data_IF_059722342361
#
_entry.id   IF_059722342361
#
_cell.length_a   1.000
_cell.length_b   1.000
_cell.length_c   1.000
_cell.angle_alpha   90.00
_cell.angle_beta   90.00
_cell.angle_gamma   90.00
#
_symmetry.space_group_name_H-M   'P 1'
#
loop_
_entity.id
_entity.type
_entity.pdbx_description
1 polymer ?
#
# COMPACT_ATOMS: atom_id res chain seq x y z
N UNK A 1 -15.34 9.29 -9.15
CA UNK A 1 -14.62 8.51 -9.37
C UNK A 1 -13.01 8.99 -10.37
N UNK A 2 -11.93 9.13 -10.13
CA UNK A 2 -10.83 9.85 -11.09
C UNK A 2 -10.51 9.13 -12.25
N UNK A 3 -10.39 10.22 -13.03
CA UNK A 3 -10.83 9.39 -14.90
C UNK A 3 -9.60 8.33 -14.91
N UNK A 4 -8.11 8.58 -14.26
CA UNK A 4 -7.08 7.99 -14.47
C UNK A 4 -7.27 6.50 -13.78
N UNK A 5 -8.21 5.85 -13.38
CA UNK A 5 -8.31 4.56 -12.72
C UNK A 5 -9.02 4.00 -14.32
N UNK A 6 -10.15 4.97 -14.86
CA UNK A 6 -10.76 4.05 -15.88
C UNK A 6 -10.12 4.11 -16.95
N UNK A 7 -8.80 4.79 -17.39
CA UNK A 7 -7.75 4.80 -18.37
C UNK A 7 -6.61 3.47 -17.69
N UNK A 8 -6.73 3.05 -16.80
CA UNK A 8 -5.69 2.40 -15.88
C UNK A 8 -6.79 0.93 -16.36
N UNK A 9 -7.70 0.63 -16.51
CA UNK A 9 -8.78 -0.58 -16.49
C UNK A 9 -8.39 -0.59 -18.22
N UNK A 10 -8.64 0.35 -18.78
CA UNK A 10 -8.84 0.32 -20.22
C UNK A 10 -8.04 -0.45 -20.51
N UNK A 11 -6.64 -0.04 -20.61
CA UNK A 11 -5.41 -0.16 -20.84
C UNK A 11 -5.17 -1.89 -19.93
N UNK A 12 -5.49 -1.93 -19.20
CA UNK A 12 -5.41 -3.71 -18.42
C UNK A 12 -6.44 -4.63 -19.40
N UNK A 13 -7.25 -3.87 -19.67
CA UNK A 13 -8.50 -4.69 -20.20
C UNK A 13 -8.30 -5.20 -22.03
N UNK A 14 -7.75 -4.30 -22.46
CA UNK A 14 -6.52 -3.96 -23.91
C UNK A 14 -5.41 -4.96 -24.11
N UNK A 15 -4.72 -4.84 -22.83
CA UNK A 15 -3.54 -5.52 -23.02
C UNK A 15 -4.20 -7.15 -22.75
N UNK A 16 -5.13 -7.26 -22.55
CA UNK A 16 -5.95 -9.00 -21.82
C UNK A 16 -6.23 -9.16 -23.33
N UNK A 17 -6.58 -8.38 -24.30
CA UNK A 17 -6.98 -8.92 -25.41
C UNK A 17 -6.07 -9.70 -26.43
N UNK A 18 -4.91 -9.50 -26.11
CA UNK A 18 -3.53 -9.82 -26.99
C UNK A 18 -2.49 -10.90 -25.65
N UNK A 19 -3.46 -11.01 -25.39
CA UNK A 19 -2.70 -12.25 -23.86
C UNK A 19 -1.22 -11.51 -23.11
N UNK A 20 -1.53 -9.99 -23.24
CA UNK A 20 -0.09 -9.36 -22.84
C UNK A 20 -0.81 -9.01 -20.98
N UNK A 21 0.39 -9.76 -20.01
CA UNK A 21 0.92 -9.35 -19.26
C UNK A 21 1.35 -7.99 -18.91
N UNK A 22 0.38 -7.09 -17.72
CA UNK A 22 0.71 -6.32 -17.01
C UNK A 22 0.82 -5.90 -15.38
N UNK A 23 1.99 -5.47 -15.16
CA UNK A 23 2.50 -5.57 -13.90
C UNK A 23 2.63 -3.80 -13.72
N UNK A 24 1.35 -3.15 -12.81
CA UNK A 24 1.12 -2.13 -12.82
C UNK A 24 2.80 -1.51 -12.10
N UNK A 25 3.15 -0.15 -12.48
CA UNK A 25 4.38 0.17 -11.40
C UNK A 25 3.93 0.37 -10.35
N UNK A 26 4.31 0.46 -9.09
CA UNK A 26 3.94 1.68 -7.66
C UNK A 26 3.46 0.32 -6.85
N UNK A 27 4.24 0.40 -5.86
CA UNK A 27 3.60 -0.40 -4.65
C UNK A 27 2.34 0.91 -3.54
N UNK A 28 0.95 0.17 -4.02
CA UNK A 28 0.19 0.90 -3.36
C UNK A 28 -1.23 -0.21 -3.17
N UNK A 29 -2.24 0.38 -2.00
CA UNK A 29 -3.39 -0.58 -2.23
C UNK A 29 -4.18 -0.52 -3.66
N UNK A 30 -4.07 0.64 -4.09
CA UNK A 30 -4.66 1.49 -5.03
C UNK A 30 -4.38 0.01 -6.33
N UNK A 31 -3.24 0.18 -6.65
CA UNK A 31 -2.55 -0.66 -7.25
C UNK A 31 -2.79 -2.32 -7.34
N UNK A 32 -2.83 -2.93 -5.70
CA UNK A 32 -2.90 -4.48 -5.27
C UNK A 32 -4.40 -4.51 -5.56
N UNK A 33 -5.48 -3.71 -5.27
CA UNK A 33 -6.45 -4.09 -5.88
C UNK A 33 -7.52 -3.83 -7.26
N UNK A 34 -6.87 -3.68 -8.59
CA UNK A 34 -6.06 -3.43 -9.54
C UNK A 34 -5.81 -4.84 -9.87
N UNK A 35 -4.96 -5.30 -9.52
CA UNK A 35 -4.33 -6.53 -9.91
C UNK A 35 -5.00 -7.78 -9.58
N UNK A 36 -5.91 -7.67 -8.57
CA UNK A 36 -7.06 -8.77 -7.49
C UNK A 36 -7.61 -8.74 -8.67
N UNK A 37 -8.42 -7.38 -9.24
CA UNK A 37 -9.58 -7.55 -10.68
C UNK A 37 -9.05 -8.04 -11.51
N UNK A 38 -8.22 -8.21 -12.16
CA UNK A 38 -7.73 -8.53 -13.65
C UNK A 38 -6.90 -9.84 -13.50
N UNK A 39 -7.37 -10.80 -14.19
CA UNK A 39 -6.48 -12.27 -14.36
C UNK A 39 -5.50 -12.27 -14.89
N UNK A 40 -4.70 -10.74 -16.12
CA UNK A 40 -3.85 -10.91 -16.99
C UNK A 40 -3.03 -9.81 -16.03
N UNK A 41 -3.03 -9.45 -14.42
CA UNK A 41 -1.98 -9.06 -13.71
C UNK A 41 -1.86 -9.76 -12.54
N UNK A 42 -0.55 -11.38 -12.52
CA UNK A 42 -0.64 -12.26 -12.23
C UNK A 42 0.17 -11.53 -10.78
N UNK A 43 1.46 -10.68 -10.62
CA UNK A 43 1.91 -10.39 -9.74
C UNK A 43 1.96 -8.69 -9.76
N UNK A 44 2.17 -8.72 -8.07
CA UNK A 44 2.57 -7.22 -7.81
C UNK A 44 3.93 -6.62 -7.26
N UNK A 45 4.19 -5.12 -8.10
CA UNK A 45 5.17 -4.97 -7.22
C UNK A 45 4.90 -4.27 -6.04
N UNK A 46 6.01 -4.55 -5.01
CA UNK A 46 6.02 -4.24 -4.15
C UNK A 46 7.54 -3.54 -3.07
N UNK A 47 7.39 -2.29 -3.47
CA UNK A 47 8.94 -1.17 -2.98
C UNK A 47 9.34 -1.05 -1.70
N UNK A 48 9.87 -1.50 -1.32
CA UNK A 48 10.56 -1.79 0.26
C UNK A 48 11.31 -0.38 0.45
N UNK A 49 10.87 0.10 1.25
CA UNK A 49 11.36 1.51 1.82
C UNK A 49 12.48 1.64 3.10
N UNK A 50 12.68 0.16 3.43
CA UNK A 50 13.61 -0.11 4.21
C UNK A 50 15.19 0.37 3.50
N UNK A 51 16.14 0.97 4.40
CA UNK A 51 17.73 1.42 3.77
C UNK A 51 18.41 0.16 3.95
N UNK A 52 18.26 -0.44 5.03
CA UNK A 52 19.18 -1.51 5.45
C UNK A 52 18.41 -2.62 4.65
N UNK A 53 17.04 -3.28 4.32
CA UNK A 53 16.64 -3.84 3.63
C UNK A 53 16.11 -5.24 5.14
N UNK A 54 16.51 -4.36 5.90
CA UNK A 54 15.96 -5.41 7.46
C UNK A 54 14.94 -5.89 7.89
N UNK A 55 14.12 -4.68 7.04
CA UNK A 55 12.51 -4.68 7.69
C UNK A 55 11.71 -4.64 6.50
N UNK A 56 10.42 -4.60 6.19
CA UNK A 56 9.19 -4.16 5.35
C UNK A 56 8.76 -3.00 5.77
N UNK A 57 9.25 -2.23 4.84
CA UNK A 57 8.63 -0.52 4.92
C UNK A 57 7.79 -0.19 3.64
N UNK A 58 6.41 0.23 3.79
CA UNK A 58 5.67 0.46 2.69
C UNK A 58 6.13 1.88 1.96
N UNK A 59 5.67 1.89 0.63
CA UNK A 59 6.25 2.78 -0.26
C UNK A 59 5.58 4.30 0.82
N UNK A 60 4.46 4.52 1.43
CA UNK A 60 4.24 5.82 1.73
C UNK A 60 4.26 5.85 3.36
N UNK A 61 5.20 4.62 3.88
CA UNK A 61 5.89 5.16 5.46
C UNK A 61 5.11 5.33 6.11
N UNK A 62 3.66 4.76 6.42
CA UNK A 62 3.07 5.47 7.40
C UNK A 62 1.70 6.44 6.99
N UNK A 63 1.58 6.59 6.23
CA UNK A 63 0.29 7.26 5.24
C UNK A 63 -1.21 6.34 5.80
N UNK A 64 -1.05 5.29 6.00
CA UNK A 64 -1.59 4.21 6.42
C UNK A 64 -1.49 3.73 7.57
N UNK A 65 -2.47 3.40 8.60
CA UNK A 65 -2.60 2.57 9.82
C UNK A 65 -1.99 0.85 9.76
N UNK A 66 -2.89 0.12 8.57
CA UNK A 66 -3.18 -0.12 8.08
C UNK A 66 -2.99 -1.09 6.63
N UNK A 67 -1.74 -0.50 6.38
CA UNK A 67 -1.34 -0.92 5.01
C UNK A 67 -1.12 -2.51 4.92
N UNK A 68 -1.37 -3.21 3.66
CA UNK A 68 -1.15 -4.42 3.60
C UNK A 68 0.31 -4.48 3.61
N UNK A 69 0.76 -5.60 3.93
CA UNK A 69 2.54 -5.42 3.77
C UNK A 69 2.62 -7.19 3.06
N UNK A 70 4.04 -7.50 2.48
CA UNK A 70 3.84 -8.83 2.22
C UNK A 70 4.63 -9.76 2.83
N UNK A 71 3.07 -10.78 2.57
CA UNK A 71 3.90 -11.85 3.91
C UNK A 71 4.25 -12.98 3.32
N UNK A 72 4.99 -13.89 3.42
CA UNK A 72 5.20 -15.32 2.37
C UNK A 72 4.82 -15.00 1.00
N UNK A 73 5.26 -13.97 0.32
CA UNK A 73 5.36 -13.80 -1.11
C UNK A 73 4.32 -13.19 -1.47
N UNK A 74 3.02 -12.92 -0.81
CA UNK A 74 1.68 -12.80 -1.11
C UNK A 74 1.77 -11.18 -0.24
N UNK A 75 0.55 -10.96 -0.76
CA UNK A 75 -0.04 -9.98 0.10
C UNK A 75 -1.42 -9.65 -0.20
N UNK A 76 -1.77 -10.00 1.33
CA UNK A 76 -3.90 -10.41 1.27
C UNK A 76 -4.27 -8.57 1.45
N UNK A 77 -5.41 -8.79 0.70
CA UNK A 77 -6.14 -7.17 0.75
C UNK A 77 -7.24 -7.38 1.94
N UNK A 78 -7.25 -6.38 3.04
CA UNK A 78 -8.57 -6.62 4.02
C UNK A 78 -9.89 -6.58 3.15
N UNK A 79 -10.64 -7.17 3.54
CA UNK A 79 -12.13 -6.73 2.87
C UNK A 79 -12.93 -6.25 3.91
N UNK A 80 -12.64 -4.55 3.61
CA UNK A 80 -13.19 -3.58 4.19
C UNK A 80 -13.63 -2.58 2.86
N UNK A 81 -14.67 -1.73 3.06
CA UNK A 81 -15.03 -0.24 2.71
C UNK A 81 -13.91 0.37 1.93
N UNK A 82 -13.69 0.41 0.42
CA UNK A 82 -13.06 1.54 -0.21
C UNK A 82 -11.72 0.41 -0.73
N UNK A 83 -10.45 1.20 -0.18
CA UNK A 83 -8.96 0.64 -0.20
C UNK A 83 -8.94 -0.28 1.13
N UNK A 84 -9.89 -0.22 1.58
CA UNK A 84 -9.19 -0.96 3.09
C UNK A 84 -8.49 -0.80 3.87
N UNK A 85 -7.77 0.20 3.56
CA UNK A 85 -7.06 1.31 4.74
C UNK A 85 -7.90 2.74 5.73
N UNK A 86 -7.08 2.68 6.62
CA UNK A 86 -6.82 4.16 7.46
C UNK A 86 -5.80 5.01 7.33
N UNK A 87 -6.28 6.16 7.20
CA UNK A 87 -5.41 7.05 6.61
C UNK A 87 -4.94 7.34 8.17
N UNK A 88 -3.67 7.69 8.05
CA UNK A 88 -3.09 7.85 9.50
C UNK A 88 -3.21 9.51 9.58
N UNK A 89 -3.95 10.35 10.47
CA UNK A 89 -4.55 11.50 10.36
C UNK A 89 -3.46 12.80 10.61
N UNK A 90 -2.56 11.79 11.81
CA UNK A 90 -1.42 12.20 13.10
C UNK A 90 -0.15 12.53 11.80
N UNK A 91 0.01 11.59 11.24
CA UNK A 91 1.20 11.36 10.42
C UNK A 91 0.84 12.59 8.81
N UNK A 92 0.22 12.40 8.96
CA UNK A 92 0.09 14.32 8.02
C UNK A 92 0.46 15.32 8.29
N UNK A 93 0.31 15.62 9.77
CA UNK A 93 1.14 16.93 10.34
C UNK A 93 2.68 16.69 9.78
N UNK A 94 3.01 15.34 9.30
CA UNK A 94 5.00 15.63 9.47
C UNK A 94 5.29 15.77 8.02
N UNK A 95 6.37 16.60 7.94
CA UNK A 95 6.82 16.90 7.02
C UNK A 95 6.63 15.82 5.79
N UNK A 96 6.81 16.43 4.82
CA UNK A 96 6.68 14.76 3.31
C UNK A 96 8.58 14.39 3.38
N UNK A 97 8.43 13.43 3.65
CA UNK A 97 9.69 12.48 3.57
C UNK A 97 10.11 12.62 2.18
N UNK A 98 11.37 12.66 2.37
CA UNK A 98 12.23 12.98 0.72
C UNK A 98 13.33 11.80 0.63
N UNK A 99 13.78 11.14 1.97
CA UNK A 99 14.34 10.17 1.40
C UNK A 99 13.95 8.50 1.37
N UNK A 100 14.65 7.65 1.28
CA UNK A 100 14.22 6.26 2.19
C UNK A 100 14.34 6.33 3.82
N UNK A 101 15.27 7.12 4.39
CA UNK A 101 15.70 7.10 5.85
C UNK A 101 14.39 7.29 6.48
N UNK A 102 13.95 8.99 5.86
CA UNK A 102 12.66 9.25 6.13
C UNK A 102 11.56 8.94 6.13
N UNK A 103 11.24 7.64 5.26
CA UNK A 103 10.14 6.82 4.89
C UNK A 103 10.66 6.23 6.29
N UNK A 104 10.97 5.58 6.39
CA UNK A 104 11.97 4.09 7.07
C UNK A 104 11.10 5.17 8.71
N UNK A 105 11.65 6.11 9.10
CA UNK A 105 11.51 6.76 10.17
C UNK A 105 10.21 7.12 10.63
N UNK A 106 9.27 7.82 9.55
CA UNK A 106 8.30 7.91 9.57
C UNK A 106 7.23 6.81 9.74
N UNK A 107 7.22 5.50 9.26
CA UNK A 107 6.82 4.35 9.63
C UNK A 107 7.15 3.74 10.96
N UNK A 108 8.10 4.13 11.30
CA UNK A 108 8.19 3.49 13.19
C UNK A 108 7.81 4.20 13.64
N UNK A 109 7.71 5.54 13.67
CA UNK A 109 7.05 6.24 14.92
C UNK A 109 5.63 6.41 14.68
N UNK A 110 5.07 5.71 13.29
CA UNK A 110 3.33 5.94 13.10
C UNK A 110 3.73 3.89 14.15
N UNK A 111 4.24 3.33 13.83
CA UNK A 111 3.97 2.06 14.33
C UNK A 111 3.36 1.77 16.07
N UNK A 112 4.82 3.41 16.81
CA UNK A 112 4.53 3.30 18.08
C UNK A 112 3.21 4.39 18.32
N UNK A 113 2.95 4.98 17.53
CA UNK A 113 2.22 5.94 18.15
C UNK A 113 0.56 4.84 17.86
N UNK A 114 0.39 4.01 16.63
CA UNK A 114 -0.72 3.38 16.53
C UNK A 114 -0.77 2.06 17.47
N UNK A 115 0.44 1.26 18.00
CA UNK A 115 0.12 0.46 18.96
C UNK A 115 -0.45 1.25 20.66
N UNK A 116 0.30 2.28 20.86
CA UNK A 116 -0.34 3.33 21.85
C UNK A 116 -1.66 3.59 21.69
N UNK A 117 -2.57 3.91 20.90
CA UNK A 117 -3.72 4.20 20.29
C UNK A 117 -4.62 3.03 20.73
N UNK A 118 -3.97 1.80 20.07
CA UNK A 118 -5.01 0.63 20.15
C UNK A 118 -4.94 -0.10 22.11
N UNK A 119 -3.76 0.44 22.37
CA UNK A 119 -3.83 -0.02 23.78
C UNK A 119 -4.68 0.38 25.00
N UNK A 120 -5.21 1.78 24.40
CA UNK A 120 -5.66 2.60 25.33
C UNK A 120 -7.48 2.27 24.69
N UNK A 121 -8.21 1.37 23.63
CA UNK A 121 -9.26 1.39 23.40
C UNK A 121 -9.60 -0.33 23.37
N UNK A 122 -8.98 -1.15 24.50
CA UNK A 122 -9.63 -2.07 25.14
C UNK A 122 -10.83 -1.48 26.12
N UNK A 123 -11.93 -2.10 25.93
CA UNK A 123 -13.23 -1.82 26.66
C UNK A 123 -13.35 -3.39 27.04
N UNK A 124 -13.37 -3.63 28.12
CA UNK A 124 -13.79 -4.78 29.04
C UNK A 124 -15.06 -5.13 28.49
#
# INVERSE_FOLDING_TARGET
MHPTHWLICAQVAMAAADDVLVIPHGSSVYAYHLQYAFPNCPVAEFINMSPSGDSIVPYFGGLFLDEPLPTNGRIDLPNRPGFGVTLNRAGLKRPCPRTPADVAANYRANQTAGAAAAAVHMPF
#
